data_IF_024135830718
#
_entry.id   IF_024135830718
#
_cell.length_a   1.000
_cell.length_b   1.000
_cell.length_c   1.000
_cell.angle_alpha   90.00
_cell.angle_beta   90.00
_cell.angle_gamma   90.00
#
_symmetry.space_group_name_H-M   'P 1'
#
loop_
_entity.id
_entity.type
_entity.pdbx_description
1 polymer ?
#
# COMPACT_ATOMS: atom_id res chain seq x y z
N UNK A 1 -13.14 6.47 18.04
CA UNK A 1 -11.57 6.88 18.27
C UNK A 1 -11.44 6.71 16.77
N UNK A 2 -10.24 7.05 16.07
CA UNK A 2 -9.68 6.96 15.04
C UNK A 2 -9.30 5.30 14.89
N UNK A 3 -8.45 5.10 16.36
CA UNK A 3 -8.13 3.97 16.43
C UNK A 3 -9.03 2.77 16.59
N UNK A 4 -10.27 3.28 17.03
CA UNK A 4 -11.58 2.30 16.97
C UNK A 4 -12.08 1.76 15.47
N UNK A 5 -12.11 3.20 14.69
CA UNK A 5 -12.57 2.94 13.39
C UNK A 5 -11.61 2.31 12.41
N UNK A 6 -10.37 2.07 12.57
CA UNK A 6 -9.76 1.48 11.94
C UNK A 6 -9.26 -0.19 12.49
N UNK A 7 -9.77 -0.26 13.47
CA UNK A 7 -9.83 -1.73 14.35
C UNK A 7 -11.19 -2.68 13.45
N UNK A 8 -12.05 -1.39 13.21
CA UNK A 8 -13.36 -2.20 12.73
C UNK A 8 -13.02 -2.50 10.87
N UNK A 9 -12.67 -1.33 10.36
CA UNK A 9 -11.80 -1.92 9.34
C UNK A 9 -11.07 -3.10 8.61
N UNK A 10 -10.21 -3.35 9.98
CA UNK A 10 -9.28 -4.18 10.14
C UNK A 10 -10.07 -5.30 10.12
N UNK A 11 -11.02 -5.82 11.87
CA UNK A 11 -11.62 -6.74 11.30
C UNK A 11 -13.05 -6.97 10.07
N UNK A 12 -13.21 -6.25 9.88
CA UNK A 12 -14.31 -6.56 8.11
C UNK A 12 -13.13 -7.05 6.83
N UNK A 13 -12.16 -6.28 6.51
CA UNK A 13 -11.09 -6.82 5.72
C UNK A 13 -10.13 -7.99 5.67
N UNK A 14 -9.74 -8.23 7.31
CA UNK A 14 -9.08 -9.66 7.19
C UNK A 14 -9.58 -10.23 8.10
N UNK A 15 -10.94 -10.42 9.15
CA UNK A 15 -11.61 -11.29 9.78
C UNK A 15 -12.53 -12.21 9.04
N UNK A 16 -13.68 -10.89 8.80
CA UNK A 16 -14.89 -10.92 7.92
C UNK A 16 -14.48 -11.70 6.69
N UNK A 17 -13.79 -11.00 5.66
CA UNK A 17 -13.60 -10.69 3.75
C UNK A 17 -12.02 -11.87 4.11
N UNK A 18 -11.23 -12.14 5.24
CA UNK A 18 -10.33 -12.98 5.14
C UNK A 18 -9.16 -12.59 3.99
N UNK A 19 -9.11 -11.10 3.85
CA UNK A 19 -8.09 -10.91 2.62
C UNK A 19 -6.60 -11.14 3.31
N UNK A 20 -5.25 -11.45 2.41
CA UNK A 20 -4.49 -11.67 2.80
C UNK A 20 -3.17 -11.55 2.02
N UNK A 21 -2.09 -11.77 2.27
CA UNK A 21 -0.68 -11.41 1.52
C UNK A 21 -0.69 -13.07 1.10
N UNK A 22 -0.42 -13.44 -0.62
CA UNK A 22 -0.37 -14.45 -1.03
C UNK A 22 1.16 -15.14 -1.08
N UNK A 23 1.57 -15.56 0.27
CA UNK A 23 3.07 -16.45 0.85
C UNK A 23 3.27 -17.02 0.00
N UNK A 24 1.95 -18.30 -0.73
CA UNK A 24 3.00 -19.64 -1.41
C UNK A 24 3.22 -18.95 -2.55
N UNK A 25 2.73 -17.86 -3.26
CA UNK A 25 2.80 -17.30 -4.88
C UNK A 25 3.17 -15.90 -4.58
N UNK A 26 4.25 -15.19 -3.70
CA UNK A 26 4.90 -14.01 -4.08
C UNK A 26 5.08 -13.33 -5.12
N UNK A 27 5.66 -14.68 -5.87
CA UNK A 27 6.06 -13.13 -7.45
C UNK A 27 5.15 -13.63 -8.66
N UNK A 28 3.88 -14.03 -8.03
CA UNK A 28 2.70 -13.81 -9.29
C UNK A 28 2.36 -12.42 -9.48
N UNK A 29 2.57 -11.77 -10.74
CA UNK A 29 1.79 -10.42 -11.08
C UNK A 29 0.28 -10.59 -10.52
N UNK A 30 -0.38 -11.86 -10.95
CA UNK A 30 -1.71 -11.68 -10.46
C UNK A 30 -2.33 -11.31 -9.18
N UNK A 31 -0.76 -10.78 -8.09
CA UNK A 31 -0.77 -10.38 -6.88
C UNK A 31 -1.68 -8.80 -6.54
N UNK A 32 -0.92 -8.24 -8.12
CA UNK A 32 -1.12 -6.50 -8.30
C UNK A 32 -3.10 -6.58 -9.03
N UNK A 33 -3.39 -7.38 -9.52
CA UNK A 33 -4.80 -7.29 -10.02
C UNK A 33 -5.80 -7.05 -9.24
N UNK A 34 -6.61 -6.08 -8.90
CA UNK A 34 -7.37 -5.88 -8.21
C UNK A 34 -8.47 -6.75 -8.05
N UNK A 35 -9.14 -7.17 -9.58
CA UNK A 35 -10.06 -8.27 -9.74
C UNK A 35 -9.51 -9.31 -8.99
N UNK A 36 -8.60 -10.16 -9.27
CA UNK A 36 -8.23 -10.82 -8.94
C UNK A 36 -7.99 -11.03 -7.05
N UNK A 37 -7.74 -9.73 -6.31
CA UNK A 37 -7.73 -10.01 -5.33
C UNK A 37 -9.32 -9.84 -4.78
N UNK A 38 -9.81 -9.14 -5.64
CA UNK A 38 -11.60 -9.86 -4.71
C UNK A 38 -11.51 -10.87 -4.95
N UNK A 39 -11.54 -11.72 -6.10
CA UNK A 39 -11.83 -12.74 -6.28
C UNK A 39 -10.95 -13.76 -5.41
N UNK A 40 -10.28 -14.42 -5.31
CA UNK A 40 -9.10 -14.64 -4.60
C UNK A 40 -9.27 -14.10 -2.92
N UNK A 41 -9.38 -13.16 -2.77
CA UNK A 41 -9.14 -12.92 -1.17
C UNK A 41 -7.25 -12.47 -0.83
N UNK A 42 -6.64 -12.69 -2.29
CA UNK A 42 -4.93 -12.98 -1.74
C UNK A 42 -4.79 -11.86 -2.66
N UNK A 43 -3.23 -11.06 -2.10
CA UNK A 43 -2.84 -9.97 -2.95
C UNK A 43 -1.56 -9.90 -2.88
N UNK A 44 -0.56 -8.84 -3.06
CA UNK A 44 0.53 -7.98 -2.57
C UNK A 44 0.07 -6.87 -1.86
N UNK A 45 1.66 -6.93 -1.43
CA UNK A 45 1.48 -5.61 0.30
C UNK A 45 0.43 -4.17 -0.74
N UNK A 46 0.85 -3.99 -2.07
CA UNK A 46 0.21 -2.89 -2.89
C UNK A 46 -1.25 -3.01 -3.08
N UNK A 47 -1.95 -4.52 -3.71
CA UNK A 47 -3.14 -4.16 -3.95
C UNK A 47 -4.12 -4.40 -2.79
N UNK A 48 -3.74 -5.11 -1.68
CA UNK A 48 -4.24 -5.01 -0.56
C UNK A 48 -4.43 -3.47 0.05
N UNK A 49 -3.12 -2.96 0.03
CA UNK A 49 -2.92 -1.56 0.81
C UNK A 49 -4.47 -0.36 -0.26
N UNK A 50 -4.03 -0.79 -1.47
CA UNK A 50 -5.11 0.03 -2.34
C UNK A 50 -6.47 -0.21 -2.46
N UNK A 51 -6.82 -1.56 -1.85
CA UNK A 51 -8.29 -1.80 -1.44
C UNK A 51 -8.48 -1.17 -0.22
N UNK A 52 -7.34 -1.36 0.88
CA UNK A 52 -8.19 -0.97 2.07
C UNK A 52 -8.23 0.64 1.86
N UNK A 53 -7.57 1.95 1.33
CA UNK A 53 -7.54 2.85 0.84
C UNK A 53 -8.89 3.45 0.45
N UNK A 54 -9.22 2.25 -0.71
CA UNK A 54 -10.53 2.72 -1.68
C UNK A 54 -11.68 2.69 -0.74
N UNK A 55 -11.34 1.84 0.49
CA UNK A 55 -12.76 1.35 1.45
C UNK A 55 -12.73 2.25 2.74
N UNK A 56 -11.14 2.92 3.09
CA UNK A 56 -11.22 3.93 4.20
C UNK A 56 -11.52 5.34 3.28
N UNK A 57 -11.47 5.80 2.49
CA UNK A 57 -11.72 6.94 1.81
C UNK A 57 -13.19 6.92 1.56
N UNK A 58 -13.69 5.89 1.43
CA UNK A 58 -15.19 5.69 0.77
C UNK A 58 -16.22 5.71 2.43
N UNK A 59 -15.55 5.54 3.34
CA UNK A 59 -15.93 5.89 4.70
C UNK A 59 -15.41 7.24 5.32
N UNK A 60 -14.70 8.04 4.32
CA UNK A 60 -14.55 9.29 5.09
C UNK A 60 -13.40 9.65 6.17
N UNK A 61 -12.45 8.02 6.20
CA UNK A 61 -11.66 8.36 6.61
C UNK A 61 -10.20 8.59 6.09
N UNK A 62 -9.26 9.50 6.66
CA UNK A 62 -8.04 10.09 6.07
C UNK A 62 -6.98 8.93 5.83
N UNK A 63 -6.72 8.02 5.54
CA UNK A 63 -6.10 6.81 5.45
C UNK A 63 -5.41 7.16 3.71
N UNK A 64 -3.78 6.98 3.76
CA UNK A 64 -3.37 7.59 2.88
C UNK A 64 -2.47 6.10 2.33
N UNK A 65 -1.44 5.85 1.12
CA UNK A 65 -0.39 5.18 0.63
C UNK A 65 0.76 5.89 1.51
N UNK A 66 2.03 4.80 1.72
CA UNK A 66 3.12 5.45 2.00
C UNK A 66 4.29 4.40 1.23
N UNK A 67 4.82 5.15 0.44
CA UNK A 67 5.81 4.90 -0.14
C UNK A 67 7.16 4.28 0.63
N UNK A 68 7.48 3.49 1.35
CA UNK A 68 8.35 3.02 1.63
C UNK A 68 8.90 1.88 0.83
N UNK A 69 11.01 1.98 1.00
CA UNK A 69 11.42 1.18 0.27
C UNK A 69 11.31 -0.39 1.02
N UNK A 70 11.35 -1.30 -0.30
CA UNK A 70 10.28 -2.41 -0.21
C UNK A 70 9.39 -2.84 0.47
N UNK A 71 8.96 -1.34 1.18
CA UNK A 71 7.44 -2.25 1.83
C UNK A 71 6.40 -0.97 1.47
N UNK A 72 5.18 -1.40 1.39
CA UNK A 72 4.02 -0.40 1.57
C UNK A 72 3.32 -0.69 2.36
N UNK A 73 2.81 0.64 3.33
CA UNK A 73 2.08 0.98 4.41
C UNK A 73 1.17 2.04 4.09
N UNK A 74 0.36 2.11 4.60
CA UNK A 74 -0.81 3.28 5.10
C UNK A 74 -0.61 4.11 6.36
N UNK A 75 -0.85 5.31 6.34
CA UNK A 75 -0.86 6.48 7.52
C UNK A 75 -2.58 7.13 7.67
N UNK A 76 -2.94 7.03 9.05
CA UNK A 76 -4.22 7.55 8.97
C UNK A 76 -3.68 8.80 9.68
N UNK A 77 -4.16 10.01 8.57
CA UNK A 77 -3.37 11.64 8.96
C UNK A 77 -4.35 12.05 9.78
N UNK A 78 -3.79 13.17 10.86
CA UNK A 78 -5.02 14.33 11.63
C UNK A 78 -6.26 14.40 11.05
N UNK A 79 -7.46 14.69 11.56
CA UNK A 79 -8.75 14.48 10.70
C UNK A 79 -8.83 16.06 10.25
N UNK A 80 -8.12 17.04 10.00
CA UNK A 80 -7.91 18.79 9.66
C UNK A 80 -8.05 18.31 7.93
N UNK A 81 -7.61 17.11 7.13
CA UNK A 81 -7.61 17.19 5.59
C UNK A 81 -8.20 15.78 5.47
N UNK A 82 -9.89 15.26 5.27
CA UNK A 82 -10.51 14.30 4.85
C UNK A 82 -10.35 14.50 3.36
N UNK A 83 -10.41 15.50 2.43
CA UNK A 83 -11.38 15.88 1.66
C UNK A 83 -9.43 16.10 0.54
N UNK A 84 -8.51 16.52 1.20
CA UNK A 84 -6.99 16.75 0.49
C UNK A 84 -7.27 15.49 -0.45
N UNK A 85 -6.51 15.57 -1.75
CA UNK A 85 -5.55 14.52 -2.03
C UNK A 85 -4.49 13.45 -1.78
N UNK A 86 -3.86 14.96 -1.20
CA UNK A 86 -2.47 14.63 -0.85
C UNK A 86 -2.44 15.86 0.86
N UNK A 87 -2.11 14.96 1.98
CA UNK A 87 -1.93 16.33 2.48
C UNK A 87 -0.78 16.58 3.30
N UNK A 88 -0.54 17.90 3.15
CA UNK A 88 1.26 18.46 3.27
C UNK A 88 1.68 17.82 4.79
N UNK A 89 3.05 17.39 4.65
CA UNK A 89 3.73 17.16 5.92
C UNK A 89 3.94 16.11 6.84
N UNK A 90 4.32 15.41 7.28
CA UNK A 90 4.65 14.43 8.82
C UNK A 90 2.92 14.93 9.75
N UNK A 91 2.37 14.67 9.43
CA UNK A 91 1.08 14.74 10.10
C UNK A 91 0.14 13.52 10.51
N UNK A 92 1.15 12.10 10.73
CA UNK A 92 0.33 10.66 10.64
C UNK A 92 0.45 10.67 11.92
N UNK A 93 -1.36 10.38 12.76
CA UNK A 93 -1.10 9.95 14.18
C UNK A 93 -0.60 8.21 14.22
N UNK A 94 -0.71 7.31 13.05
CA UNK A 94 -0.15 5.97 13.05
C UNK A 94 -0.38 5.60 11.84
N UNK A 95 0.40 4.47 11.47
CA UNK A 95 0.36 3.92 10.60
C UNK A 95 -0.41 2.59 10.34
N UNK A 96 -0.64 1.83 9.32
CA UNK A 96 -1.22 0.74 9.26
C UNK A 96 -0.13 -0.45 7.99
N UNK A 97 -0.19 -1.77 9.01
CA UNK A 97 0.67 -2.85 7.53
C UNK A 97 -0.63 -3.25 7.20
N UNK A 98 -1.28 -3.17 5.66
CA UNK A 98 -1.98 -3.51 5.14
C UNK A 98 -2.05 -5.44 4.94
N UNK A 99 -0.70 -5.36 4.45
CA UNK A 99 -0.46 -6.81 4.42
C UNK A 99 -0.04 -7.63 5.73
N UNK A 100 0.15 -7.21 6.36
CA UNK A 100 0.40 -7.87 7.85
C UNK A 100 -1.17 -7.45 8.76
N UNK A 101 -2.40 -7.86 7.92
CA UNK A 101 -3.66 -7.58 8.93
C UNK A 101 -4.15 -6.37 9.27
N UNK A 102 -3.74 -5.71 8.64
CA UNK A 102 -3.60 -3.93 9.69
C UNK A 102 -3.20 -3.98 10.60
N UNK A 103 -2.11 -4.68 11.21
CA UNK A 103 -1.32 -3.73 12.22
C UNK A 103 -1.03 -2.61 12.32
N UNK A 104 -1.18 -1.90 13.61
CA UNK A 104 -0.28 -0.74 13.57
C UNK A 104 0.53 -0.43 14.46
N UNK A 105 1.42 0.43 13.73
CA UNK A 105 2.37 1.08 14.30
C UNK A 105 2.90 2.43 14.50
N UNK A 106 3.39 2.77 15.11
CA UNK A 106 4.33 3.90 15.44
C UNK A 106 5.28 4.74 14.28
N UNK A 107 5.48 5.98 14.22
CA UNK A 107 6.75 6.60 13.63
C UNK A 107 7.71 6.17 14.22
N UNK A 108 8.13 6.10 15.02
CA UNK A 108 9.34 5.14 16.02
C UNK A 108 9.75 3.90 15.83
N UNK A 109 8.55 3.27 15.27
CA UNK A 109 8.21 1.43 14.62
C UNK A 109 9.26 1.68 12.91
N UNK A 110 8.73 3.29 12.20
CA UNK A 110 9.29 2.80 10.85
C UNK A 110 10.66 3.93 10.86
N UNK A 111 10.94 4.96 11.83
CA UNK A 111 12.60 4.86 12.07
C UNK A 111 13.50 3.25 12.03
N UNK A 112 13.17 2.91 13.46
CA UNK A 112 13.71 1.48 13.15
C UNK A 112 13.77 0.47 12.50
N UNK A 113 12.79 0.48 11.63
CA UNK A 113 12.70 -0.17 10.44
C UNK A 113 13.73 0.70 9.05
N UNK A 114 13.69 1.58 9.29
CA UNK A 114 14.99 2.39 8.36
C UNK A 114 16.21 1.97 8.75
N UNK A 115 16.64 2.30 9.79
CA UNK A 115 17.98 2.11 10.57
C UNK A 115 18.11 0.94 10.78
N UNK A 116 17.29 -0.09 10.30
CA UNK A 116 17.80 -1.71 10.54
C UNK A 116 18.15 -1.53 9.16
N UNK A 117 17.28 -1.50 8.38
CA UNK A 117 17.49 -1.85 6.57
C UNK A 117 18.67 -0.67 5.96
N UNK A 118 19.30 0.20 6.79
CA UNK A 118 20.36 0.94 6.69
C UNK A 118 20.32 1.89 5.30
N UNK A 119 18.70 2.08 5.59
CA UNK A 119 18.00 3.71 4.14
C UNK A 119 18.74 4.57 4.95
N UNK A 120 18.90 5.37 3.56
CA UNK A 120 19.16 6.89 3.92
C UNK A 120 18.08 7.93 4.77
N UNK A 121 18.48 9.03 5.70
CA UNK A 121 17.24 9.48 5.84
C UNK A 121 16.25 10.55 4.88
N UNK A 122 14.94 10.52 4.67
CA UNK A 122 13.87 10.61 3.55
C UNK A 122 12.61 10.94 4.41
N UNK A 123 12.32 12.14 3.68
CA UNK A 123 11.23 12.60 5.19
C UNK A 123 10.03 11.79 4.39
N UNK A 124 9.91 11.79 3.25
CA UNK A 124 8.69 10.90 2.20
C UNK A 124 8.62 9.75 3.16
N UNK A 125 9.30 8.69 3.60
CA UNK A 125 9.26 7.55 4.30
C UNK A 125 8.47 7.51 5.43
N UNK A 126 8.12 8.47 5.22
CA UNK A 126 7.20 8.96 6.67
C UNK A 126 5.70 9.61 6.44
N UNK A 127 5.67 10.62 5.25
CA UNK A 127 4.51 11.27 4.56
C UNK A 127 3.67 10.45 3.83
N UNK A 128 2.47 10.85 2.79
CA UNK A 128 1.50 10.55 2.30
C UNK A 128 1.80 10.37 0.79
N UNK A 129 2.14 9.60 0.14
CA UNK A 129 2.94 9.15 -0.95
C UNK A 129 1.22 9.33 -2.37
N UNK A 130 1.54 10.00 -3.46
CA UNK A 130 -0.01 10.26 -4.74
C UNK A 130 -0.21 9.20 -5.10
N UNK A 131 -1.16 8.59 -5.44
CA UNK A 131 -2.13 7.79 -6.58
C UNK A 131 -1.42 7.59 -7.39
N UNK A 132 -0.51 8.65 -8.15
CA UNK A 132 0.58 8.41 -9.31
C UNK A 132 1.58 7.68 -8.60
N UNK A 133 2.46 8.10 -7.85
CA UNK A 133 3.11 7.29 -6.85
C UNK A 133 2.99 5.79 -6.65
N UNK A 134 2.04 5.75 -6.11
CA UNK A 134 1.03 4.34 -6.57
C UNK A 134 1.03 3.49 -6.75
N UNK A 135 0.62 3.81 -8.17
CA UNK A 135 0.29 3.37 -9.53
C UNK A 135 1.56 3.13 -10.03
N UNK A 136 2.87 3.93 -10.01
CA UNK A 136 3.94 3.93 -10.97
C UNK A 136 4.66 2.90 -10.30
N UNK A 137 4.71 2.70 -8.67
CA UNK A 137 4.96 1.49 -8.23
C UNK A 137 4.22 0.15 -8.68
N UNK A 138 3.15 0.07 -8.60
CA UNK A 138 2.50 -1.00 -9.56
C UNK A 138 3.15 -1.31 -10.58
N UNK A 139 3.10 -0.18 -11.67
CA UNK A 139 3.87 -0.94 -12.86
C UNK A 139 5.08 -1.18 -12.81
N UNK A 140 5.51 -0.74 -12.24
CA UNK A 140 7.25 -0.78 -11.56
C UNK A 140 7.56 -2.53 -10.95
N UNK A 141 6.16 -2.64 -10.33
CA UNK A 141 7.00 -4.11 -10.03
C UNK A 141 6.31 -5.37 -10.90
N UNK A 142 4.92 -4.91 -11.85
CA UNK A 142 4.71 -6.13 -12.75
C UNK A 142 5.61 -6.24 -14.02
N UNK A 143 6.37 -4.92 -14.09
CA UNK A 143 7.36 -4.84 -15.04
C UNK A 143 8.24 -6.19 -14.53
N UNK A 144 8.83 -5.54 -13.51
CA UNK A 144 10.27 -6.73 -13.02
C UNK A 144 9.57 -8.12 -12.85
N UNK A 145 8.19 -8.19 -12.63
CA UNK A 145 7.87 -9.62 -12.89
C UNK A 145 7.90 -10.32 -13.88
N UNK A 146 7.34 -9.55 -14.64
CA UNK A 146 7.25 -9.92 -16.59
C UNK A 146 8.50 -10.47 -16.80
N UNK A 147 9.42 -9.44 -16.58
CA UNK A 147 10.88 -9.54 -16.96
C UNK A 147 11.53 -10.89 -16.66
N UNK A 148 11.44 -10.93 -15.34
CA UNK A 148 12.33 -12.17 -14.45
C UNK A 148 10.94 -13.84 -15.10
N UNK A 149 10.00 -13.45 -15.44
CA UNK A 149 9.38 -14.89 -15.65
C UNK A 149 9.62 -14.71 -17.16
N UNK A 150 10.45 -14.21 -18.23
CA UNK A 150 10.45 -14.08 -19.58
C UNK A 150 9.49 -13.52 -20.36
N UNK A 151 8.54 -13.37 -19.47
CA UNK A 151 7.28 -12.32 -20.52
C UNK A 151 7.69 -11.30 -21.15
N UNK A 152 8.81 -10.83 -22.06
CA UNK A 152 9.42 -9.96 -22.10
C UNK A 152 8.24 -8.65 -23.02
N UNK A 153 7.31 -9.46 -23.62
CA UNK A 153 6.35 -8.49 -24.62
C UNK A 153 5.35 -8.05 -23.75
N UNK A 154 5.00 -8.63 -22.67
CA UNK A 154 4.16 -8.11 -21.60
C UNK A 154 4.82 -6.28 -20.87
N UNK A 155 5.87 -7.12 -20.51
CA UNK A 155 6.71 -6.23 -19.42
C UNK A 155 6.95 -4.98 -20.97
N UNK A 156 7.37 -4.91 -21.97
CA UNK A 156 7.22 -3.86 -22.70
C UNK A 156 6.11 -2.74 -23.00
N UNK A 157 4.88 -3.74 -22.88
CA UNK A 157 3.54 -3.27 -22.95
C UNK A 157 3.33 -2.36 -21.73
N UNK A 158 3.73 -2.86 -20.84
CA UNK A 158 3.71 -1.98 -19.25
C UNK A 158 4.44 -1.09 -19.43
N UNK A 159 5.65 -1.04 -19.69
CA UNK A 159 6.44 0.20 -19.71
C UNK A 159 6.16 1.32 -20.95
N UNK A 160 5.46 1.14 -21.56
CA UNK A 160 4.51 2.12 -22.99
C UNK A 160 3.20 2.68 -21.86
N UNK A 161 2.35 1.86 -21.15
CA UNK A 161 1.96 2.02 -20.62
C UNK A 161 2.14 3.27 -19.03
N UNK A 162 3.61 2.75 -18.63
CA UNK A 162 3.72 3.61 -17.28
C UNK A 162 4.63 4.94 -17.75
N UNK A 163 5.12 4.71 -19.23
CA UNK A 163 5.21 5.95 -19.47
C UNK A 163 4.64 7.01 -19.98
N UNK A 164 3.25 7.25 -19.86
CA UNK A 164 2.11 8.10 -19.82
C UNK A 164 1.47 8.44 -18.79
N UNK A 165 2.31 7.84 -17.72
CA UNK A 165 1.30 8.45 -16.14
C UNK A 165 2.52 9.73 -16.01
#
# INVERSE_FOLDING_TARGET
TALEKIKVVNHIMFDVHKFRGNKSNMKSPDNFYLNLLLESRKGSPLSIGILYIIIARSLKLPVYGVDLPNHFVLAYMDNTIADEEIPDGNGALFYINPFNRGTLFTHNEIEAYIKQMKLPHNDNYFSPCSNLTIMKRVFGELISLHEASGNIEKAEELKKLASAL
#
